data_IF_858614411261
#
_entry.id   IF_858614411261
#
_cell.length_a   1.000
_cell.length_b   1.000
_cell.length_c   1.000
_cell.angle_alpha   90.00
_cell.angle_beta   90.00
_cell.angle_gamma   90.00
#
_symmetry.space_group_name_H-M   'P 1'
#
loop_
_entity.id
_entity.type
_entity.pdbx_description
1 polymer ?
#
# COMPACT_ATOMS: atom_id res chain seq x y z
N UNK A 1 -19.17 -14.20 4.78
CA UNK A 1 -18.05 -15.78 4.20
C UNK A 1 -16.79 -14.90 4.76
N UNK A 2 -16.10 -16.02 5.74
CA UNK A 2 -14.29 -15.80 5.96
C UNK A 2 -13.82 -16.00 5.13
N UNK A 3 -12.95 -15.17 4.56
CA UNK A 3 -11.90 -16.04 3.63
C UNK A 3 -10.89 -17.04 4.44
N UNK A 4 -10.07 -18.06 4.08
CA UNK A 4 -9.46 -18.84 4.39
C UNK A 4 -7.74 -18.13 4.29
N UNK A 5 -7.14 -18.60 5.65
CA UNK A 5 -6.11 -17.66 5.78
C UNK A 5 -4.59 -18.47 4.80
N UNK A 6 -4.72 -19.30 3.70
CA UNK A 6 -3.89 -19.74 3.12
C UNK A 6 -4.11 -18.87 2.23
N UNK A 7 -4.90 -18.21 1.71
CA UNK A 7 -5.24 -17.14 0.69
C UNK A 7 -4.29 -15.67 0.66
N UNK A 8 -4.16 -15.52 2.29
CA UNK A 8 -3.30 -14.76 2.59
C UNK A 8 -1.92 -14.36 2.52
N UNK A 9 -1.32 -15.94 2.23
CA UNK A 9 -0.22 -16.17 1.71
C UNK A 9 0.12 -16.20 0.59
N UNK A 10 -0.92 -16.60 -0.30
CA UNK A 10 -0.77 -16.22 -1.76
C UNK A 10 -1.09 -15.16 -2.66
N UNK A 11 -2.01 -13.94 -2.18
CA UNK A 11 -2.23 -12.60 -2.45
C UNK A 11 -2.15 -11.93 -1.63
N UNK A 12 -2.04 -10.29 -1.79
CA UNK A 12 -1.93 -9.38 -1.18
C UNK A 12 -3.51 -8.84 -0.97
N UNK A 13 -4.12 -8.99 0.10
CA UNK A 13 -5.44 -8.90 0.03
C UNK A 13 -5.75 -7.76 1.25
N UNK A 14 -7.01 -6.81 0.63
CA UNK A 14 -7.03 -5.50 1.81
C UNK A 14 -8.11 -4.64 0.86
N UNK A 15 -8.94 -3.83 2.00
CA UNK A 15 -9.76 -3.25 1.52
C UNK A 15 -9.74 -1.95 1.41
N UNK A 16 -9.67 -1.16 0.16
CA UNK A 16 -9.74 0.22 -0.06
C UNK A 16 -11.07 1.07 0.24
N UNK A 17 -12.15 0.43 0.27
CA UNK A 17 -13.39 0.93 0.45
C UNK A 17 -14.09 -0.35 1.42
N UNK A 18 -15.46 0.36 2.07
CA UNK A 18 -15.91 -0.35 3.30
C UNK A 18 -16.68 -2.01 2.34
N UNK A 19 -17.16 -1.21 0.95
CA UNK A 19 -17.64 -2.60 0.23
C UNK A 19 -16.84 -3.15 -0.94
N UNK A 20 -14.98 -2.79 -0.72
CA UNK A 20 -14.23 -3.08 -2.26
C UNK A 20 -13.29 -3.84 -1.17
N UNK A 21 -13.10 -4.98 -1.66
CA UNK A 21 -11.88 -6.14 -1.15
C UNK A 21 -11.13 -6.35 -2.70
N UNK A 22 -10.05 -5.71 -2.60
CA UNK A 22 -8.95 -5.73 -3.52
C UNK A 22 -8.22 -7.21 -3.12
N UNK A 23 -7.74 -7.56 -4.26
CA UNK A 23 -6.47 -8.52 -4.37
C UNK A 23 -5.39 -8.44 -5.26
N UNK A 24 -4.20 -8.96 -5.43
CA UNK A 24 -3.08 -8.90 -6.11
C UNK A 24 -2.37 -9.98 -6.09
N UNK A 25 -1.57 -10.32 -7.10
CA UNK A 25 -0.63 -11.25 -6.75
C UNK A 25 0.25 -11.26 -5.31
N UNK A 26 0.93 -12.13 -4.39
CA UNK A 26 1.82 -11.57 -3.94
C UNK A 26 3.21 -10.62 -4.32
N UNK A 27 3.21 -9.84 -2.89
CA UNK A 27 4.73 -8.58 -3.43
C UNK A 27 3.69 -7.89 -4.85
N UNK A 28 2.87 -7.59 -4.77
CA UNK A 28 2.17 -6.79 -5.55
C UNK A 28 1.31 -5.58 -4.85
N UNK A 29 1.61 -4.59 -4.25
CA UNK A 29 1.08 -3.58 -3.13
C UNK A 29 2.07 -2.31 -4.18
N UNK A 30 1.57 -1.36 -3.52
CA UNK A 30 1.79 0.35 -4.16
C UNK A 30 3.38 0.42 -3.34
N UNK A 31 3.75 0.02 -2.24
CA UNK A 31 5.38 0.49 -1.53
C UNK A 31 6.14 -0.40 -2.75
N UNK A 32 5.79 -1.66 -3.19
CA UNK A 32 6.62 -2.12 -4.35
C UNK A 32 6.46 -1.23 -5.62
N UNK A 33 5.78 -0.57 -5.94
CA UNK A 33 5.66 -0.46 -7.17
C UNK A 33 6.40 1.04 -7.14
N UNK A 34 6.19 1.85 -6.70
CA UNK A 34 6.88 2.44 -5.85
C UNK A 34 8.88 2.74 -6.23
N UNK A 35 9.29 1.43 -5.02
CA UNK A 35 10.14 0.82 -5.24
C UNK A 35 10.87 0.94 -6.44
N UNK A 36 10.22 0.42 -7.53
CA UNK A 36 10.64 -0.18 -8.97
C UNK A 36 10.61 1.39 -9.60
N UNK A 37 9.31 2.00 -9.41
CA UNK A 37 9.56 3.44 -10.13
C UNK A 37 10.78 4.29 -9.67
N UNK A 38 10.86 4.70 -8.59
CA UNK A 38 11.81 5.85 -8.22
C UNK A 38 13.32 5.03 -8.18
N UNK A 39 13.43 3.70 -8.09
CA UNK A 39 14.60 2.79 -8.86
C UNK A 39 15.20 2.87 -10.34
N UNK A 40 13.93 3.07 -11.10
CA UNK A 40 13.98 3.39 -12.27
C UNK A 40 14.30 4.74 -12.85
N UNK A 41 14.09 5.69 -11.74
CA UNK A 41 14.32 7.35 -12.42
C UNK A 41 15.56 7.84 -11.50
N UNK A 42 16.43 6.46 -10.65
CA UNK A 42 17.65 6.99 -10.06
C UNK A 42 17.55 7.49 -9.06
N UNK A 43 16.30 7.83 -8.10
CA UNK A 43 16.18 8.71 -7.21
C UNK A 43 16.07 8.01 -5.73
N UNK A 44 16.38 8.16 -4.62
CA UNK A 44 16.07 8.15 -3.46
C UNK A 44 15.10 7.62 -2.66
N UNK A 45 14.81 6.75 -2.04
CA UNK A 45 13.50 6.75 -0.96
C UNK A 45 13.05 8.16 -0.10
N UNK A 46 14.73 8.28 0.31
CA UNK A 46 14.42 9.39 0.88
C UNK A 46 13.62 10.70 0.56
N UNK A 47 13.57 10.81 -0.89
CA UNK A 47 13.14 11.81 -1.56
C UNK A 47 11.69 11.85 -1.96
N UNK A 48 11.37 10.54 -1.30
CA UNK A 48 9.92 10.21 -1.85
C UNK A 48 9.05 10.62 -1.07
N UNK A 49 7.74 11.60 -1.23
CA UNK A 49 6.44 11.66 -0.33
C UNK A 49 5.54 11.22 -0.95
N UNK A 50 4.69 10.50 -0.10
CA UNK A 50 3.42 9.70 -0.32
C UNK A 50 2.66 10.31 0.61
N UNK A 51 1.24 10.61 0.34
CA UNK A 51 0.09 11.10 0.32
C UNK A 51 -1.13 10.08 0.62
N UNK A 52 -1.90 9.68 1.09
CA UNK A 52 -2.71 8.69 1.61
C UNK A 52 -4.10 8.84 2.78
N UNK A 53 -5.09 7.94 1.92
CA UNK A 53 -6.27 7.77 2.91
C UNK A 53 -7.40 6.19 3.69
N UNK A 54 -6.83 5.26 2.56
CA UNK A 54 -7.03 3.72 3.03
C UNK A 54 -5.91 2.91 3.28
N UNK A 55 -6.86 2.23 3.56
CA UNK A 55 -6.03 0.84 4.19
C UNK A 55 -5.07 0.05 2.94
N UNK A 56 -5.29 0.45 1.56
CA UNK A 56 -4.29 -0.08 0.66
C UNK A 56 -3.01 0.94 0.67
N UNK A 57 -3.00 2.46 0.57
CA UNK A 57 -2.00 3.41 1.16
C UNK A 57 -0.91 3.21 2.12
N UNK A 58 -1.17 2.22 3.36
CA UNK A 58 -0.56 2.19 5.00
C UNK A 58 0.79 1.15 4.03
N UNK A 59 1.37 1.23 3.03
CA UNK A 59 2.69 0.41 2.95
C UNK A 59 3.38 1.39 2.27
N UNK A 60 2.91 2.24 0.83
CA UNK A 60 3.82 3.59 0.67
C UNK A 60 3.76 4.22 1.72
N UNK A 61 3.37 4.84 2.67
CA UNK A 61 3.11 5.14 3.59
C UNK A 61 4.49 5.37 4.38
N UNK A 62 4.17 3.97 5.15
CA UNK A 62 5.48 3.65 6.02
C UNK A 62 6.58 3.26 5.21
N UNK A 63 6.69 2.89 3.88
CA UNK A 63 7.74 2.99 3.03
C UNK A 63 8.55 4.58 2.32
N UNK A 64 7.54 5.24 2.49
CA UNK A 64 8.34 6.55 2.31
C UNK A 64 9.43 7.33 2.75
N UNK A 65 10.67 8.35 2.19
CA UNK A 65 11.12 9.32 3.17
C UNK A 65 10.16 9.90 4.06
N UNK A 66 9.30 10.44 3.33
CA UNK A 66 8.17 11.51 4.10
C UNK A 66 6.27 10.84 3.66
N UNK A 67 5.80 9.62 4.76
CA UNK A 67 4.63 9.33 4.62
C UNK A 67 3.45 10.46 4.81
N UNK A 68 2.34 10.32 4.78
CA UNK A 68 1.48 11.58 5.31
C UNK A 68 0.46 10.72 4.87
N UNK A 69 -0.37 10.67 6.40
CA UNK A 69 -2.47 10.24 6.64
C UNK A 69 -2.53 11.97 5.99
N UNK A 70 -3.57 11.65 5.24
CA UNK A 70 -4.95 12.67 5.09
C UNK A 70 -5.75 12.83 6.20
N UNK A 71 -6.36 14.18 6.11
CA UNK A 71 -7.35 13.74 7.44
C UNK A 71 -8.55 12.64 7.20
N UNK A 72 -9.25 12.73 6.19
CA UNK A 72 -9.90 11.49 6.01
C UNK A 72 -9.63 10.43 6.43
N UNK A 73 -8.65 10.16 6.18
CA UNK A 73 -7.87 8.65 6.93
C UNK A 73 -8.71 7.83 7.42
N UNK A 74 -8.70 6.48 7.35
CA UNK A 74 -8.54 5.51 8.00
C UNK A 74 -8.02 5.39 8.56
N UNK A 75 -8.47 4.57 10.06
CA UNK A 75 -7.83 4.70 11.64
C UNK A 75 -6.13 3.52 11.62
N UNK A 76 -5.97 2.83 10.19
CA UNK A 76 -5.28 2.12 9.87
C UNK A 76 -4.01 2.66 9.30
N UNK A 77 -4.29 3.70 8.75
CA UNK A 77 -3.51 4.87 8.23
C UNK A 77 -3.12 5.81 9.39
#
# INVERSE_FOLDING_TARGET
AQLSDDLFDKYEIFKSRDMLLEWSPQNVHKANGLEKLISHLGSEQSEVMTCGDEANDLSMIKWAGLGVAMQNAVAAV
#
